data_IF_996507381076
#
_entry.id   IF_996507381076
#
_cell.length_a   1.000
_cell.length_b   1.000
_cell.length_c   1.000
_cell.angle_alpha   90.00
_cell.angle_beta   90.00
_cell.angle_gamma   90.00
#
_symmetry.space_group_name_H-M   'P 1'
#
loop_
_entity.id
_entity.type
_entity.pdbx_description
1 polymer ?
#
# COMPACT_ATOMS: atom_id res chain seq x y z
N UNK A 1 3.44 1.12 -16.41
CA UNK A 1 3.35 2.27 -15.26
C UNK A 1 3.80 1.62 -14.42
N UNK A 2 4.41 2.90 -14.27
CA UNK A 2 4.98 2.83 -12.59
C UNK A 2 4.06 3.54 -12.12
N UNK A 3 3.25 3.49 -10.98
CA UNK A 3 2.42 4.32 -9.53
C UNK A 3 3.08 5.03 -8.89
N UNK A 4 3.17 6.21 -8.72
CA UNK A 4 3.65 6.94 -7.60
C UNK A 4 3.27 5.69 -6.31
N UNK A 5 4.75 6.00 -5.25
CA UNK A 5 4.54 5.73 -3.52
C UNK A 5 3.46 6.52 -3.29
N UNK A 6 3.58 7.68 -3.25
CA UNK A 6 2.88 8.63 -2.07
C UNK A 6 2.02 9.91 -2.79
N UNK A 7 0.83 10.60 -2.05
CA UNK A 7 0.38 11.82 -2.53
C UNK A 7 1.31 12.80 -2.20
N UNK A 8 1.24 13.93 -3.68
CA UNK A 8 2.38 15.11 -3.33
C UNK A 8 1.63 16.35 -1.82
N UNK A 9 0.64 15.84 -1.88
CA UNK A 9 -0.15 16.30 -0.59
C UNK A 9 -1.09 15.67 0.55
N UNK A 10 0.17 15.42 0.99
CA UNK A 10 -0.44 14.42 2.57
C UNK A 10 -1.68 14.96 3.21
N UNK A 11 -2.72 14.50 3.67
CA UNK A 11 -3.70 15.47 4.44
C UNK A 11 -3.98 14.90 5.54
N UNK A 12 -3.27 15.06 6.64
CA UNK A 12 -3.24 14.26 7.96
C UNK A 12 -4.73 14.64 8.63
N UNK A 13 -5.67 14.18 8.83
CA UNK A 13 -6.55 14.64 10.16
C UNK A 13 -7.00 14.26 11.14
N UNK A 14 -7.36 14.24 12.55
CA UNK A 14 -7.10 13.71 13.51
C UNK A 14 -8.09 12.42 13.74
N UNK A 15 -8.90 12.48 12.52
CA UNK A 15 -9.58 11.13 12.57
C UNK A 15 -9.73 10.34 11.07
N UNK A 16 -8.26 10.35 10.57
CA UNK A 16 -8.09 9.72 9.59
C UNK A 16 -6.23 9.21 9.70
N UNK A 17 -7.01 8.04 11.10
CA UNK A 17 -5.38 7.75 11.94
C UNK A 17 -5.48 6.57 11.31
N UNK A 18 -5.18 6.10 10.19
CA UNK A 18 -4.11 5.13 9.65
C UNK A 18 -3.63 5.71 8.01
N UNK A 19 -3.38 6.17 7.87
CA UNK A 19 -2.74 6.77 6.28
C UNK A 19 -1.77 5.60 5.59
N UNK A 20 -1.94 5.13 4.75
CA UNK A 20 -1.00 4.72 3.86
C UNK A 20 0.09 5.30 3.51
N UNK A 21 1.01 5.57 3.92
CA UNK A 21 2.30 6.72 4.25
C UNK A 21 3.48 6.41 4.95
N UNK A 22 4.60 6.31 4.47
CA UNK A 22 6.11 6.41 5.20
C UNK A 22 7.42 6.42 4.21
N UNK A 23 8.25 6.77 4.96
CA UNK A 23 9.73 7.17 4.24
C UNK A 23 10.30 5.78 4.41
N UNK A 24 11.27 5.76 3.31
CA UNK A 24 12.91 4.81 3.42
C UNK A 24 13.37 5.92 3.83
N UNK A 25 15.07 5.57 3.97
CA UNK A 25 15.81 6.90 4.55
C UNK A 25 16.57 7.30 3.08
N UNK A 26 16.23 6.32 2.19
CA UNK A 26 16.50 7.08 0.60
C UNK A 26 15.69 6.57 -0.06
N UNK A 27 15.19 7.61 -1.31
CA UNK A 27 14.33 7.42 -2.50
C UNK A 27 14.01 5.88 -3.24
N UNK A 28 15.20 5.46 -3.17
CA UNK A 28 15.42 3.64 -3.44
C UNK A 28 15.17 2.86 -2.60
N UNK A 29 15.20 3.37 -1.57
CA UNK A 29 14.06 1.89 -0.21
C UNK A 29 13.28 1.47 -0.89
N UNK A 30 13.24 0.32 -0.65
CA UNK A 30 12.00 -1.27 -1.31
C UNK A 30 10.65 -0.84 -0.14
N UNK A 31 11.55 -0.77 1.01
CA UNK A 31 10.40 -0.15 2.51
C UNK A 31 10.96 0.41 3.47
N UNK A 32 9.90 1.70 3.58
CA UNK A 32 9.83 2.10 4.71
C UNK A 32 11.00 2.06 6.12
N UNK A 33 11.12 2.97 6.62
CA UNK A 33 11.70 2.96 7.87
C UNK A 33 10.72 2.69 8.89
N UNK A 34 9.79 2.57 8.90
CA UNK A 34 8.59 2.30 9.82
C UNK A 34 8.38 0.71 9.21
N UNK A 35 8.00 0.35 8.14
CA UNK A 35 8.02 -0.90 7.35
C UNK A 35 9.46 -1.91 8.57
N UNK A 36 10.79 -0.90 8.07
CA UNK A 36 12.21 -2.06 8.41
C UNK A 36 11.75 -2.67 9.72
N UNK A 37 11.61 -1.92 11.01
CA UNK A 37 11.69 -1.04 12.33
C UNK A 37 10.69 -2.60 12.38
N UNK A 38 9.14 -2.70 12.12
CA UNK A 38 7.98 -3.71 12.58
C UNK A 38 9.03 -4.98 11.82
N UNK A 39 9.12 -4.90 10.39
CA UNK A 39 10.05 -6.35 10.18
C UNK A 39 11.01 -7.14 11.39
N UNK A 40 11.88 -5.98 11.67
CA UNK A 40 12.86 -6.42 12.60
C UNK A 40 12.38 -6.74 14.15
N UNK A 41 11.58 -5.78 14.16
CA UNK A 41 10.59 -6.49 15.90
C UNK A 41 10.17 -7.26 15.49
N UNK A 42 9.31 -7.90 14.43
CA UNK A 42 9.40 -9.31 14.22
C UNK A 42 9.91 -10.63 13.82
N UNK A 43 11.49 -10.16 13.83
CA UNK A 43 12.39 -11.25 13.23
C UNK A 43 12.17 -11.55 12.32
N UNK A 44 11.41 -10.51 11.30
CA UNK A 44 11.68 -10.77 9.77
C UNK A 44 12.85 -9.91 9.48
N UNK A 45 13.46 -10.66 8.26
CA UNK A 45 15.05 -10.22 7.58
C UNK A 45 14.42 -9.08 6.02
N UNK A 46 14.86 -7.44 6.46
CA UNK A 46 14.50 -6.67 5.46
C UNK A 46 14.67 -6.70 4.26
N UNK A 47 16.09 -7.72 4.18
CA UNK A 47 16.50 -7.50 2.74
C UNK A 47 15.42 -8.73 2.14
N UNK A 48 15.29 -9.93 2.84
CA UNK A 48 14.85 -11.09 2.20
C UNK A 48 13.52 -11.52 2.91
N UNK A 49 12.55 -10.67 2.85
CA UNK A 49 11.12 -10.96 3.26
C UNK A 49 10.54 -12.39 2.80
N UNK A 50 10.15 -13.63 3.24
CA UNK A 50 9.60 -14.42 3.04
C UNK A 50 8.05 -14.59 1.75
N UNK A 51 7.77 -13.09 2.49
CA UNK A 51 6.61 -12.93 1.12
C UNK A 51 6.41 -11.48 0.84
N UNK A 52 5.91 -10.94 0.08
CA UNK A 52 6.00 -9.67 -0.25
C UNK A 52 5.56 -9.81 -1.22
N UNK A 53 3.58 -8.27 -1.02
CA UNK A 53 2.74 -7.53 -2.21
C UNK A 53 2.86 -6.41 -2.43
N UNK A 54 2.81 -6.21 -4.08
CA UNK A 54 2.37 -5.19 -4.33
C UNK A 54 0.95 -4.20 -3.41
N UNK A 55 0.65 -3.76 -2.90
CA UNK A 55 -0.41 -3.05 -2.60
C UNK A 55 -0.30 -1.95 -3.23
N UNK A 56 -2.06 -1.63 -3.49
CA UNK A 56 -2.56 -0.70 -4.23
C UNK A 56 -3.67 0.10 -3.61
N UNK A 57 -3.61 1.66 -3.98
CA UNK A 57 -4.53 2.31 -2.92
C UNK A 57 -5.30 3.61 -3.59
N UNK A 58 -6.12 3.72 -4.04
CA UNK A 58 -6.58 4.85 -4.21
C UNK A 58 -6.72 5.97 -3.47
N UNK A 59 -6.75 7.16 -4.03
CA UNK A 59 -5.96 8.42 -3.39
C UNK A 59 -7.60 8.92 -2.73
N UNK A 60 -7.32 9.32 -1.71
CA UNK A 60 -8.93 10.21 -1.33
C UNK A 60 -9.15 11.21 -1.30
N UNK A 61 -10.64 11.80 -1.55
CA UNK A 61 -10.75 12.82 -2.13
C UNK A 61 -10.39 13.98 -1.80
N UNK A 62 -9.50 13.84 -0.61
CA UNK A 62 -8.92 14.74 0.32
C UNK A 62 -7.58 14.99 -0.33
N UNK A 63 -6.96 13.72 -0.72
CA UNK A 63 -5.35 13.78 -0.98
C UNK A 63 -5.33 14.57 -2.39
N UNK A 64 -6.39 13.97 -3.19
CA UNK A 64 -6.23 14.27 -4.51
C UNK A 64 -7.31 15.07 -4.91
N UNK A 65 -8.47 15.68 -4.22
CA UNK A 65 -9.08 17.07 -5.11
C UNK A 65 -10.20 16.76 -5.93
N UNK A 66 -10.42 14.96 -6.23
CA UNK A 66 -10.78 14.81 -7.75
C UNK A 66 -12.11 15.19 -7.81
N UNK A 67 -12.16 15.93 -8.95
CA UNK A 67 -13.34 16.26 -9.47
C UNK A 67 -14.43 15.49 -10.01
N UNK A 68 -15.65 15.81 -8.88
CA UNK A 68 -16.59 14.57 -9.57
C UNK A 68 -16.90 14.39 -10.94
N UNK A 69 -16.85 12.76 -11.71
CA UNK A 69 -16.58 11.90 -12.34
C UNK A 69 -14.89 11.94 -13.21
N UNK A 70 -13.72 12.30 -12.32
CA UNK A 70 -12.34 11.95 -12.36
C UNK A 70 -12.30 10.88 -11.78
N UNK A 71 -11.55 9.79 -12.37
CA UNK A 71 -10.85 8.92 -11.83
C UNK A 71 -9.57 8.94 -10.66
N UNK A 72 -9.79 8.18 -9.60
CA UNK A 72 -8.99 8.60 -8.66
C UNK A 72 -7.66 7.83 -8.63
N UNK A 73 -6.26 8.76 -8.39
CA UNK A 73 -5.25 8.47 -8.60
C UNK A 73 -4.77 7.30 -7.79
N UNK A 74 -3.90 6.26 -7.91
CA UNK A 74 -3.67 5.26 -7.45
C UNK A 74 -1.87 5.24 -7.41
N UNK A 75 -1.75 5.01 -6.05
CA UNK A 75 -0.76 4.93 -5.30
C UNK A 75 -0.05 3.42 -4.77
N UNK A 76 0.56 2.79 -5.69
CA UNK A 76 1.58 1.31 -5.05
C UNK A 76 2.29 1.38 -3.81
N UNK A 77 2.47 0.37 -3.20
CA UNK A 77 3.30 -0.28 -2.51
C UNK A 77 4.40 -1.49 -1.83
N UNK A 78 5.22 -1.85 -2.03
CA UNK A 78 5.69 -3.05 -1.07
C UNK A 78 5.32 -3.32 0.36
N UNK A 79 4.69 -4.09 0.17
CA UNK A 79 4.39 -4.30 1.69
C UNK A 79 4.62 -5.83 2.06
N UNK A 80 5.89 -6.22 2.99
CA UNK A 80 6.09 -7.40 3.19
C UNK A 80 5.15 -8.59 3.91
N UNK A 81 4.28 -9.48 3.81
CA UNK A 81 3.11 -10.13 3.89
C UNK A 81 3.54 -11.17 5.30
N UNK A 82 2.61 -10.87 6.71
CA UNK A 82 2.60 -11.25 7.77
C UNK A 82 1.94 -12.66 7.65
N UNK A 83 0.56 -13.08 7.06
CA UNK A 83 -0.14 -13.80 7.28
C UNK A 83 -1.38 -14.07 6.14
N UNK A 84 -1.63 -14.79 5.69
CA UNK A 84 -3.20 -14.82 4.93
C UNK A 84 -4.19 -14.92 5.94
N UNK A 85 -5.52 -14.79 5.72
CA UNK A 85 -6.54 -14.99 6.95
C UNK A 85 -7.30 -15.61 6.37
N UNK A 86 -8.32 -16.85 7.11
CA UNK A 86 -9.47 -17.47 6.52
C UNK A 86 -10.11 -17.11 5.12
N UNK A 87 -10.07 -16.02 4.68
CA UNK A 87 -11.02 -15.05 3.92
C UNK A 87 -9.97 -15.13 2.81
N UNK A 88 -8.86 -15.38 2.66
CA UNK A 88 -7.45 -15.29 1.42
C UNK A 88 -7.12 -13.72 2.07
N UNK A 89 -7.39 -13.09 2.14
CA UNK A 89 -6.94 -11.58 2.45
C UNK A 89 -5.88 -11.84 3.22
N UNK A 90 -4.76 -10.73 2.87
CA UNK A 90 -3.65 -10.58 3.23
C UNK A 90 -3.49 -9.60 4.67
N UNK A 91 -2.95 -10.36 5.57
CA UNK A 91 -2.31 -9.50 6.46
C UNK A 91 -0.60 -8.66 6.15
N UNK A 92 -0.32 -7.27 6.20
CA UNK A 92 0.57 -6.64 5.62
C UNK A 92 1.25 -5.94 6.58
N UNK A 93 2.93 -5.49 6.07
CA UNK A 93 3.36 -4.44 7.10
C UNK A 93 3.29 -3.41 5.99
N UNK A 94 2.25 -1.85 6.55
CA UNK A 94 1.82 -1.25 6.07
C UNK A 94 2.67 0.05 5.63
N UNK A 95 3.13 1.04 4.40
CA UNK A 95 4.43 1.66 5.05
C UNK A 95 4.62 2.63 6.05
N UNK A 96 3.22 2.68 7.03
CA UNK A 96 3.70 3.49 8.28
C UNK A 96 3.87 2.39 9.29
N UNK A 97 4.14 1.18 9.25
CA UNK A 97 4.06 0.72 10.13
C UNK A 97 3.50 -0.44 10.63
N UNK A 98 2.38 0.15 10.69
CA UNK A 98 1.30 -0.46 11.17
C UNK A 98 0.75 -2.01 10.10
N UNK A 99 -0.07 -2.88 10.68
CA UNK A 99 -0.56 -4.02 10.37
C UNK A 99 -1.93 -3.72 9.63
N UNK A 100 -1.96 -4.06 8.60
CA UNK A 100 -3.01 -3.88 7.75
C UNK A 100 -3.72 -4.90 7.28
N UNK A 101 -4.79 -5.34 6.43
CA UNK A 101 -5.50 -6.13 5.90
C UNK A 101 -5.54 -5.86 4.43
N UNK A 102 -5.34 -6.36 3.32
CA UNK A 102 -5.42 -5.92 2.01
C UNK A 102 -6.08 -7.04 1.40
N UNK A 103 -7.20 -6.95 0.28
CA UNK A 103 -7.35 -8.11 -0.33
C UNK A 103 -6.33 -8.95 -1.54
N UNK A 104 -6.58 -10.18 -1.61
CA UNK A 104 -5.71 -10.81 -2.19
C UNK A 104 -5.22 -10.86 -3.02
N UNK A 105 -5.84 -10.00 -4.02
CA UNK A 105 -4.90 -9.31 -5.46
C UNK A 105 -4.24 -7.90 -5.32
N UNK A 106 -3.92 -7.80 -3.96
CA UNK A 106 -3.24 -6.43 -3.76
C UNK A 106 -3.88 -5.15 -3.32
N UNK A 107 -5.35 -5.10 -3.56
CA UNK A 107 -5.92 -3.96 -3.66
C UNK A 107 -6.11 -3.48 -1.47
N UNK A 108 -6.19 -1.98 -1.01
CA UNK A 108 -6.25 -1.83 0.00
C UNK A 108 -7.70 -2.19 0.51
N UNK A 109 -8.06 -1.52 -0.57
CA UNK A 109 -9.76 -1.63 -0.41
C UNK A 109 -10.32 -1.62 -1.88
N UNK A 110 -11.64 -2.16 -1.88
CA UNK A 110 -12.67 -2.55 -3.19
C UNK A 110 -12.25 -1.25 -4.40
N UNK A 111 -11.24 -1.27 -5.33
CA UNK A 111 -11.21 -0.11 -6.46
C UNK A 111 -12.36 0.35 -7.03
N UNK A 112 -12.25 1.47 -6.96
CA UNK A 112 -13.36 1.99 -8.59
C UNK A 112 -13.19 1.08 -9.59
N UNK A 113 -14.41 0.41 -10.18
CA UNK A 113 -14.68 -0.24 -11.42
C UNK A 113 -13.49 0.08 -12.36
N UNK A 114 -13.11 1.13 -12.74
CA UNK A 114 -12.22 2.01 -13.99
C UNK A 114 -10.64 1.85 -13.82
N UNK A 115 -10.69 1.79 -12.16
CA UNK A 115 -9.27 1.46 -11.92
C UNK A 115 -9.30 -0.66 -11.51
N UNK A 116 -9.71 -0.73 -11.51
CA UNK A 116 -10.03 -2.25 -10.83
C UNK A 116 -9.06 -2.99 -12.10
N UNK A 117 -9.14 -2.75 -13.26
CA UNK A 117 -7.90 -3.77 -14.39
C UNK A 117 -6.35 -3.15 -14.39
N UNK A 118 -6.21 -2.51 -13.75
CA UNK A 118 -4.78 -2.50 -12.97
C UNK A 118 -4.41 -3.24 -12.49
N UNK A 119 -4.43 -4.26 -12.18
CA UNK A 119 -4.23 -5.54 -11.12
C UNK A 119 -4.32 -6.80 -12.48
N UNK A 120 -5.18 -6.92 -13.19
CA UNK A 120 -5.23 -7.48 -14.33
C UNK A 120 -3.71 -7.44 -15.18
N UNK A 121 -4.16 -6.33 -15.67
CA UNK A 121 -2.53 -6.02 -16.96
C UNK A 121 -1.25 -6.47 -16.12
N UNK A 122 -1.18 -6.78 -14.58
CA UNK A 122 0.10 -7.29 -14.08
C UNK A 122 -0.21 -9.00 -14.08
N UNK A 123 -0.93 -9.63 -13.74
CA UNK A 123 -1.03 -11.08 -13.91
C UNK A 123 -1.00 -11.75 -15.14
N UNK A 124 -1.05 -10.91 -16.35
CA UNK A 124 -0.52 -11.04 -17.80
C UNK A 124 1.28 -10.91 -18.37
N UNK A 125 1.68 -10.57 -17.35
CA UNK A 125 3.51 -10.35 -17.68
C UNK A 125 3.86 -11.16 -16.35
#
# INVERSE_FOLDING_TARGET
>A
MTFPRQPEHINLSPSGWSPWIGWGETREDRFTRAQVAEMQRLGIDPVNPPRVVTVYREATQREDGHRRGSLPKVFQFDCPVLSVTKDKRLRVIAPNGDVKIVMEDGWAAEPDPFNRHLVNERKAK
#
